data_IF_314411924855
#
_entry.id   IF_314411924855
#
_cell.length_a   1.000
_cell.length_b   1.000
_cell.length_c   1.000
_cell.angle_alpha   90.00
_cell.angle_beta   90.00
_cell.angle_gamma   90.00
#
_symmetry.space_group_name_H-M   'P 1'
#
loop_
_entity.id
_entity.type
_entity.pdbx_description
1 polymer ?
#
# COMPACT_ATOMS: atom_id res chain seq x y z
N UNK A 1 -7.66 61.43 54.15
CA UNK A 1 -7.56 61.02 52.48
C UNK A 1 -6.35 60.04 52.61
N UNK A 2 -6.82 58.51 52.48
CA UNK A 2 -5.91 57.68 52.26
C UNK A 2 -6.99 56.26 52.59
N UNK A 3 -7.46 55.96 50.88
CA UNK A 3 -7.98 54.59 50.92
C UNK A 3 -8.31 54.66 49.37
N UNK A 4 -7.60 54.54 48.58
CA UNK A 4 -7.17 54.65 47.38
C UNK A 4 -6.41 53.85 46.45
N UNK A 5 -5.48 52.86 46.54
CA UNK A 5 -4.25 52.87 45.89
C UNK A 5 -3.95 51.29 46.47
N UNK A 6 -5.03 50.27 46.67
CA UNK A 6 -4.43 48.77 47.19
C UNK A 6 -5.43 48.18 46.01
N UNK A 7 -6.47 48.52 44.91
CA UNK A 7 -6.90 47.87 44.22
C UNK A 7 -6.41 47.50 42.83
N UNK A 8 -5.16 47.95 42.61
CA UNK A 8 -5.16 47.87 41.19
C UNK A 8 -4.09 46.97 40.95
N UNK A 9 -3.28 46.98 41.45
CA UNK A 9 -1.79 45.77 41.73
C UNK A 9 -2.38 44.14 41.26
N UNK A 10 -3.54 43.91 42.59
CA UNK A 10 -3.80 42.67 42.13
C UNK A 10 -4.85 42.00 40.90
N UNK A 11 -5.40 43.29 39.79
CA UNK A 11 -5.76 42.54 39.04
C UNK A 11 -4.56 42.24 37.91
N UNK A 12 -3.54 42.99 37.45
CA UNK A 12 -2.68 43.07 36.49
C UNK A 12 -2.05 41.72 36.63
N UNK A 13 -1.68 41.20 37.98
CA UNK A 13 -0.94 40.13 38.36
C UNK A 13 -1.95 38.95 37.71
N UNK A 14 -2.90 39.30 37.74
CA UNK A 14 -4.01 38.37 37.27
C UNK A 14 -4.20 37.60 35.98
N UNK A 15 -4.25 38.87 35.25
CA UNK A 15 -4.20 39.47 33.77
C UNK A 15 -2.88 38.62 33.20
N UNK A 16 -1.72 38.98 34.02
CA UNK A 16 -0.17 38.45 33.28
C UNK A 16 -0.17 36.87 33.29
N UNK A 17 -0.83 36.38 34.46
CA UNK A 17 -0.41 34.97 35.24
C UNK A 17 -2.04 34.52 33.83
N UNK A 18 -2.92 34.92 33.81
CA UNK A 18 -3.75 34.27 32.70
C UNK A 18 -3.34 33.79 31.25
N UNK A 19 -2.59 35.35 31.08
CA UNK A 19 -1.86 35.79 29.32
C UNK A 19 -0.79 34.45 29.48
N UNK A 20 0.27 34.36 30.13
CA UNK A 20 1.21 33.30 30.25
C UNK A 20 0.58 31.95 30.00
N UNK A 21 -0.45 31.83 30.99
CA UNK A 21 -1.02 30.66 31.16
C UNK A 21 -2.00 29.65 29.58
N UNK A 22 -2.52 30.98 28.89
CA UNK A 22 -3.43 30.79 27.53
C UNK A 22 -1.92 30.61 26.53
N UNK A 23 -0.45 31.59 26.33
CA UNK A 23 0.37 31.71 25.88
C UNK A 23 1.00 30.19 25.80
N UNK A 24 1.23 29.66 27.44
CA UNK A 24 1.89 28.28 27.22
C UNK A 24 0.85 26.53 26.41
N UNK A 25 -1.05 27.28 26.89
CA UNK A 25 -1.84 26.37 26.52
C UNK A 25 -1.70 26.44 24.48
N UNK A 26 -1.67 27.42 24.30
CA UNK A 26 -1.29 27.10 22.63
C UNK A 26 0.01 26.96 22.13
N UNK A 27 0.92 27.07 22.83
CA UNK A 27 2.13 26.38 22.48
C UNK A 27 2.17 24.66 22.71
N UNK A 28 1.55 23.82 22.82
CA UNK A 28 1.12 22.50 22.40
C UNK A 28 1.02 22.92 21.12
N UNK A 29 2.20 22.84 20.73
CA UNK A 29 2.68 22.48 19.06
C UNK A 29 1.70 21.39 18.50
N UNK A 30 1.12 21.29 17.47
CA UNK A 30 0.19 20.22 16.85
C UNK A 30 1.78 19.19 16.28
N UNK A 31 1.52 18.18 17.41
CA UNK A 31 2.99 17.39 17.69
C UNK A 31 3.03 16.75 15.82
N UNK A 32 4.07 17.27 15.70
CA UNK A 32 4.26 17.01 14.26
C UNK A 32 4.32 15.16 14.38
N UNK A 33 3.27 15.02 13.40
CA UNK A 33 3.11 13.65 13.14
C UNK A 33 4.57 12.70 13.08
N UNK A 34 5.34 11.71 13.65
CA UNK A 34 6.52 11.24 13.67
C UNK A 34 6.33 9.83 13.02
N UNK A 35 5.16 9.62 12.31
CA UNK A 35 4.94 8.78 11.23
C UNK A 35 4.20 8.38 10.15
N UNK A 36 4.46 8.07 9.19
CA UNK A 36 3.38 7.89 8.04
C UNK A 36 2.75 6.25 8.28
N UNK A 37 2.06 6.47 7.38
CA UNK A 37 0.90 4.74 7.54
C UNK A 37 1.16 4.51 5.70
N UNK A 38 1.90 3.15 5.72
CA UNK A 38 1.42 2.98 4.48
C UNK A 38 0.81 1.54 4.27
N UNK A 39 0.22 1.45 3.20
CA UNK A 39 -0.92 0.08 2.99
C UNK A 39 -0.93 -0.37 1.36
N UNK A 40 -0.89 -1.36 1.42
CA UNK A 40 -0.68 -2.16 0.42
C UNK A 40 -2.17 -3.03 0.47
N UNK A 41 -2.74 -3.12 -0.99
CA UNK A 41 -3.98 -3.61 -0.95
C UNK A 41 -4.06 -3.72 -2.64
N UNK A 42 -4.26 -5.25 -2.82
CA UNK A 42 -4.59 -5.97 -3.64
C UNK A 42 -6.62 -5.84 -4.04
N UNK A 43 -6.99 -5.09 -4.40
CA UNK A 43 -8.87 -4.78 -4.38
C UNK A 43 -9.62 -5.89 -5.55
N UNK A 44 -8.78 -6.62 -6.18
CA UNK A 44 -9.61 -7.76 -6.77
C UNK A 44 -10.55 -7.28 -7.43
N UNK A 45 -9.91 -6.84 -9.30
CA UNK A 45 -10.15 -6.70 -10.48
C UNK A 45 -11.39 -5.18 -10.53
N UNK A 46 -10.48 -4.42 -10.03
CA UNK A 46 -11.79 -3.73 -9.84
C UNK A 46 -12.02 -2.11 -11.48
N UNK A 47 -12.42 -2.89 -11.77
CA UNK A 47 -12.68 -2.61 -13.27
C UNK A 47 -13.74 -1.69 -13.22
N UNK A 48 -14.07 -0.65 -14.30
CA UNK A 48 -15.25 0.33 -14.65
C UNK A 48 -16.50 -0.46 -14.97
N UNK A 49 -17.41 -0.30 -15.68
CA UNK A 49 -18.36 -0.94 -16.64
C UNK A 49 -18.52 -0.70 -17.65
N UNK A 50 -17.56 -0.21 -18.38
CA UNK A 50 -17.43 -0.03 -19.77
C UNK A 50 -15.88 -1.21 -20.68
N UNK A 51 -16.56 -1.17 -22.00
CA UNK A 51 -15.39 -2.29 -22.31
C UNK A 51 -14.31 -1.18 -23.18
N UNK A 52 -13.47 -1.47 -22.90
CA UNK A 52 -12.15 -1.13 -23.48
C UNK A 52 -11.62 -1.81 -24.87
N UNK A 53 -12.00 -1.36 -26.15
CA UNK A 53 -10.89 -1.61 -27.38
C UNK A 53 -10.19 -2.60 -27.35
N UNK A 54 -9.48 -3.57 -27.54
CA UNK A 54 -8.43 -4.77 -27.49
C UNK A 54 -7.69 -5.49 -26.08
N UNK A 55 -8.74 -5.07 -25.11
CA UNK A 55 -8.91 -5.36 -23.81
C UNK A 55 -9.80 -6.65 -23.67
N UNK A 56 -9.21 -7.39 -22.49
CA UNK A 56 -10.08 -8.91 -22.60
C UNK A 56 -11.19 -8.29 -20.81
N UNK A 57 -11.94 -7.52 -21.08
CA UNK A 57 -12.13 -7.16 -19.92
C UNK A 57 -13.48 -6.91 -19.95
N UNK A 58 -14.19 -7.96 -20.85
CA UNK A 58 -15.75 -7.77 -21.38
C UNK A 58 -16.71 -8.11 -20.44
N UNK A 59 -15.65 -9.30 -19.51
CA UNK A 59 -16.43 -9.88 -18.37
C UNK A 59 -17.11 -8.66 -17.08
N UNK A 60 -16.29 -8.02 -17.03
CA UNK A 60 -16.46 -6.57 -16.69
C UNK A 60 -17.37 -5.83 -17.04
N UNK A 61 -18.52 -6.26 -17.81
CA UNK A 61 -19.76 -5.25 -18.47
C UNK A 61 -20.69 -5.43 -17.62
N UNK A 62 -21.91 -4.74 -17.93
CA UNK A 62 -23.15 -5.13 -17.31
C UNK A 62 -23.51 -5.83 -18.11
N UNK A 63 -23.21 -6.67 -18.95
CA UNK A 63 -23.96 -8.01 -19.93
C UNK A 63 -22.65 -9.08 -19.68
N UNK A 64 -21.61 -8.60 -19.17
CA UNK A 64 -20.64 -10.01 -18.98
C UNK A 64 -21.13 -10.68 -18.32
N UNK A 65 -20.28 -11.42 -18.38
CA UNK A 65 -20.30 -13.39 -17.07
C UNK A 65 -20.54 -12.69 -15.64
N UNK A 66 -19.80 -12.14 -15.53
CA UNK A 66 -19.39 -10.97 -14.19
C UNK A 66 -21.25 -10.22 -13.74
N UNK A 67 -21.47 -9.58 -14.59
CA UNK A 67 -22.90 -8.74 -14.63
C UNK A 67 -22.74 -7.70 -14.07
N UNK A 68 -21.32 -7.45 -14.41
CA UNK A 68 -20.79 -5.58 -13.38
C UNK A 68 -21.41 -4.30 -13.68
N UNK A 69 -22.61 -4.50 -13.16
CA UNK A 69 -23.23 -3.51 -13.30
C UNK A 69 -22.75 -1.78 -12.69
N UNK A 70 -23.36 -0.62 -12.85
CA UNK A 70 -22.87 0.47 -12.19
C UNK A 70 -23.64 0.61 -10.19
N UNK A 71 -24.57 -0.20 -10.14
CA UNK A 71 -24.97 -0.74 -8.82
C UNK A 71 -23.33 -1.39 -7.53
N UNK A 72 -23.15 -2.61 -8.68
CA UNK A 72 -22.17 -3.30 -8.01
C UNK A 72 -20.62 -2.52 -7.75
N UNK A 73 -20.21 -1.50 -9.22
CA UNK A 73 -19.13 -0.46 -9.27
C UNK A 73 -19.06 0.48 -8.31
N UNK A 74 -19.93 1.04 -7.97
CA UNK A 74 -20.06 2.31 -6.68
C UNK A 74 -20.68 0.97 -5.28
N UNK A 75 -20.99 0.10 -5.23
CA UNK A 75 -21.12 -0.59 -3.76
C UNK A 75 -20.16 -1.20 -3.46
N UNK A 76 -19.10 -1.77 -4.79
CA UNK A 76 -17.50 -1.81 -4.03
C UNK A 76 -16.48 -0.64 -4.11
N UNK A 77 -16.57 0.35 -4.54
CA UNK A 77 -15.74 1.44 -3.98
C UNK A 77 -16.17 1.88 -2.95
N UNK A 78 -17.72 2.15 -2.33
CA UNK A 78 -17.85 2.17 -1.26
C UNK A 78 -17.27 1.42 -0.24
N UNK A 79 -17.20 0.46 -0.41
CA UNK A 79 -16.52 -1.09 0.18
C UNK A 79 -15.07 -0.70 0.87
N UNK A 80 -14.24 -0.51 -0.52
CA UNK A 80 -13.11 -0.46 -0.70
C UNK A 80 -12.46 1.18 0.10
N UNK A 81 -13.20 2.15 -0.05
CA UNK A 81 -13.42 3.36 0.99
C UNK A 81 -13.36 2.96 2.51
N UNK A 82 -14.07 2.11 2.80
CA UNK A 82 -14.69 1.52 3.97
C UNK A 82 -13.18 1.26 4.47
N UNK A 83 -12.98 0.42 4.13
CA UNK A 83 -11.40 -0.28 4.29
C UNK A 83 -10.03 0.20 4.50
N UNK A 84 -10.03 1.28 3.62
CA UNK A 84 -8.92 2.27 3.51
C UNK A 84 -9.20 3.43 4.69
N UNK A 85 -10.47 3.75 4.99
CA UNK A 85 -10.77 4.28 6.31
C UNK A 85 -10.38 3.82 7.58
N UNK A 86 -11.27 2.30 7.62
CA UNK A 86 -10.67 1.81 8.83
C UNK A 86 -9.53 1.07 9.28
N UNK A 87 -8.39 0.77 8.29
CA UNK A 87 -6.97 0.50 8.03
C UNK A 87 -5.87 1.97 8.97
N UNK A 88 -7.00 3.03 8.22
CA UNK A 88 -5.83 4.62 8.84
C UNK A 88 -6.11 4.42 10.37
N UNK A 89 -7.47 4.35 11.02
CA UNK A 89 -8.11 4.48 11.80
C UNK A 89 -8.48 5.92 12.32
N UNK A 90 -7.26 6.66 13.59
CA UNK A 90 -7.53 8.18 13.61
C UNK A 90 -6.69 8.89 12.90
N UNK A 91 -5.61 8.23 11.65
CA UNK A 91 -5.01 8.90 11.17
C UNK A 91 -5.53 8.52 9.85
N UNK A 92 -5.39 9.08 8.51
CA UNK A 92 -5.56 8.45 7.16
C UNK A 92 -4.11 7.71 6.87
N UNK A 93 -4.28 6.83 5.67
CA UNK A 93 -3.51 5.95 4.78
C UNK A 93 -2.43 7.62 4.17
N UNK A 94 -1.35 7.29 4.71
CA UNK A 94 -0.51 8.34 3.72
C UNK A 94 -0.05 7.85 2.23
N UNK A 95 0.59 6.33 2.20
CA UNK A 95 0.55 6.04 1.02
C UNK A 95 -0.23 4.81 0.87
N UNK A 96 -0.87 4.67 0.02
CA UNK A 96 -1.29 3.71 -0.31
C UNK A 96 -1.47 3.11 -1.97
N UNK A 97 -0.63 1.66 -2.03
CA UNK A 97 -0.69 0.63 -2.93
C UNK A 97 -1.60 0.03 -3.31
N UNK A 98 -2.74 0.17 -4.40
CA UNK A 98 -3.38 -0.85 -5.08
C UNK A 98 -3.36 -1.64 -6.28
N UNK A 99 -3.44 -2.57 -6.25
CA UNK A 99 -3.16 -3.17 -7.19
C UNK A 99 -4.34 -4.36 -7.38
N UNK A 100 -4.56 -4.39 -9.13
CA UNK A 100 -5.64 -4.82 -9.76
C UNK A 100 -6.67 -3.68 -9.58
N UNK A 101 -6.03 -3.02 -10.18
CA UNK A 101 -7.24 -1.21 -11.11
C UNK A 101 -6.80 -1.24 -12.26
N UNK A 102 -8.09 -0.66 -12.82
CA UNK A 102 -8.37 -1.00 -14.43
C UNK A 102 -7.69 0.06 -15.18
N UNK A 103 -8.04 1.60 -14.12
CA UNK A 103 -7.30 2.44 -15.00
C UNK A 103 -7.66 4.06 -14.11
N UNK A 104 -7.24 5.26 -14.51
CA UNK A 104 -7.13 6.28 -13.46
C UNK A 104 -8.80 7.07 -12.81
N UNK A 105 -9.60 6.03 -13.90
CA UNK A 105 -10.74 6.79 -13.60
C UNK A 105 -11.36 6.39 -12.70
N UNK A 106 -11.25 5.04 -12.20
CA UNK A 106 -11.69 4.18 -11.03
C UNK A 106 -10.96 4.58 -9.69
N UNK A 107 -9.75 4.86 -10.03
CA UNK A 107 -9.04 5.69 -8.94
C UNK A 107 -9.30 6.95 -8.50
N UNK A 108 -9.55 7.36 -9.19
CA UNK A 108 -10.47 9.19 -9.12
C UNK A 108 -11.43 8.75 -8.54
N UNK A 109 -12.60 7.95 -9.06
CA UNK A 109 -14.06 7.71 -8.06
C UNK A 109 -13.81 7.54 -7.15
N UNK A 110 -13.01 6.20 -6.92
CA UNK A 110 -12.55 5.90 -4.99
C UNK A 110 -12.10 7.32 -4.29
N UNK A 111 -11.27 7.80 -4.92
CA UNK A 111 -10.65 9.38 -4.13
C UNK A 111 -11.68 10.34 -3.69
N UNK A 112 -12.04 10.59 -4.77
CA UNK A 112 -12.96 11.90 -5.04
C UNK A 112 -14.98 11.63 -5.28
N UNK A 113 -15.26 10.39 -5.22
CA UNK A 113 -16.59 10.25 -5.10
C UNK A 113 -17.09 9.03 -3.66
N UNK A 114 -16.21 8.81 -3.08
CA UNK A 114 -16.26 7.93 -2.23
C UNK A 114 -15.81 9.22 -0.71
N UNK A 115 -16.10 8.32 0.07
CA UNK A 115 -16.34 8.80 1.76
C UNK A 115 -14.43 9.45 1.97
N UNK A 116 -13.60 8.89 0.89
CA UNK A 116 -12.23 9.34 1.19
C UNK A 116 -12.06 11.17 0.31
N UNK A 117 -13.29 11.33 -0.30
CA UNK A 117 -12.72 12.80 -0.71
C UNK A 117 -12.57 13.80 0.11
N UNK A 118 -12.79 13.59 1.20
CA UNK A 118 -12.50 14.73 2.24
C UNK A 118 -10.42 14.58 2.82
N UNK A 119 -10.37 13.56 2.40
CA UNK A 119 -8.62 13.38 2.90
C UNK A 119 -7.64 14.44 1.99
N UNK A 120 -8.23 14.61 0.50
CA UNK A 120 -7.02 15.29 -0.19
C UNK A 120 -6.62 14.72 -0.59
N UNK A 121 -6.48 13.17 -1.45
CA UNK A 121 -5.97 11.99 -2.06
C UNK A 121 -5.60 12.35 -3.41
N UNK A 122 -4.28 12.31 -4.14
CA UNK A 122 -4.16 12.33 -5.30
C UNK A 122 -3.81 11.03 -5.48
N UNK A 123 -2.88 10.50 -6.83
CA UNK A 123 -2.63 9.49 -7.91
C UNK A 123 -2.21 9.45 -8.57
N UNK A 124 -1.29 7.88 -8.68
CA UNK A 124 -0.66 8.02 -9.95
C UNK A 124 -0.49 7.06 -10.49
N UNK A 125 -1.25 6.36 -11.62
CA UNK A 125 -1.94 4.79 -12.16
C UNK A 125 -0.45 4.52 -13.13
N UNK A 126 -0.20 3.25 -13.21
CA UNK A 126 0.76 2.72 -14.90
C UNK A 126 -0.21 2.71 -15.54
N UNK A 127 -0.29 2.13 -16.84
CA UNK A 127 -0.57 1.79 -18.05
C UNK A 127 -0.04 0.84 -18.72
N UNK A 128 -0.19 -0.10 -18.38
CA UNK A 128 0.05 -1.78 -18.87
C UNK A 128 -0.04 -2.30 -20.06
N UNK A 129 1.09 -3.11 -20.81
CA UNK A 129 0.64 -3.42 -21.65
C UNK A 129 -0.27 -4.93 -21.24
N UNK A 130 -0.80 -5.32 -20.34
CA UNK A 130 -1.46 -6.39 -19.61
C UNK A 130 -2.98 -6.21 -20.48
N UNK A 131 -2.80 -7.41 -20.92
CA UNK A 131 -4.40 -7.52 -22.02
C UNK A 131 -5.76 -7.71 -21.10
N UNK A 132 -5.50 -7.84 -20.15
CA UNK A 132 -6.97 -8.01 -19.29
C UNK A 132 -7.04 -6.44 -18.92
N UNK A 133 -6.33 -5.43 -19.42
CA UNK A 133 -6.37 -3.89 -18.71
C UNK A 133 -6.10 -3.55 -17.16
N UNK A 134 -5.36 -4.50 -16.44
CA UNK A 134 -5.05 -4.32 -15.12
C UNK A 134 -3.66 -3.64 -14.69
N UNK A 135 -3.70 -2.85 -13.89
CA UNK A 135 -2.54 -2.05 -13.64
C UNK A 135 -2.50 -1.73 -11.81
N UNK A 136 -1.66 -1.22 -11.41
CA UNK A 136 -1.13 -0.62 -10.15
C UNK A 136 -1.22 0.52 -10.23
N UNK A 137 -1.83 1.47 -8.89
CA UNK A 137 -1.67 2.62 -8.44
C UNK A 137 -0.95 2.97 -7.18
N UNK A 138 -0.34 3.91 -7.12
CA UNK A 138 -0.02 4.69 -6.17
C UNK A 138 -0.80 5.96 -5.45
N UNK A 139 -2.29 5.67 -4.42
CA UNK A 139 -2.65 7.24 -3.78
C UNK A 139 -1.87 7.54 -2.73
N UNK A 140 -2.03 8.55 -2.76
CA UNK A 140 -0.90 9.76 -1.35
C UNK A 140 -1.45 10.98 -1.09
N UNK A 141 -0.79 11.33 0.17
CA UNK A 141 -1.33 12.44 0.15
C UNK A 141 -0.08 13.59 0.66
N UNK A 142 -0.64 14.86 -0.46
CA UNK A 142 0.20 15.95 -1.08
C UNK A 142 1.17 15.79 -0.01
N UNK A 143 0.79 16.45 1.36
CA UNK A 143 1.37 17.23 1.92
C UNK A 143 2.02 16.06 2.95
N UNK A 144 2.29 15.28 2.71
CA UNK A 144 3.20 14.09 3.27
C UNK A 144 4.15 13.46 2.73
N UNK A 145 3.82 13.20 1.42
CA UNK A 145 4.91 13.01 -0.02
C UNK A 145 4.19 13.67 -1.06
N UNK A 146 5.22 14.56 -1.48
CA UNK A 146 5.52 15.91 -2.41
C UNK A 146 6.13 14.83 -4.00
N UNK A 147 4.81 14.50 -5.07
CA UNK A 147 5.87 14.08 -6.10
C UNK A 147 6.39 14.40 -6.79
N UNK A 148 7.64 13.60 -6.99
CA UNK A 148 8.81 14.50 -7.78
C UNK A 148 8.91 13.79 -9.14
N UNK A 149 9.13 12.12 -9.07
CA UNK A 149 9.05 11.70 -10.84
C UNK A 149 7.73 10.92 -10.19
N UNK A 150 7.12 10.29 -11.68
CA UNK A 150 7.28 9.20 -11.96
C UNK A 150 7.54 8.42 -13.19
N UNK A 151 7.62 7.16 -13.17
CA UNK A 151 8.00 5.88 -13.82
C UNK A 151 7.61 4.54 -13.98
N UNK A 152 7.15 3.80 -15.03
CA UNK A 152 6.32 2.90 -15.53
C UNK A 152 7.65 1.81 -15.97
N UNK A 153 8.00 0.85 -15.35
CA UNK A 153 9.10 0.01 -15.73
C UNK A 153 8.45 -1.21 -16.66
N UNK A 154 8.79 -0.76 -17.94
CA UNK A 154 7.80 -2.40 -18.52
C UNK A 154 8.71 -3.50 -18.73
N UNK A 155 8.26 -5.06 -18.44
CA UNK A 155 9.48 -5.57 -18.01
C UNK A 155 8.54 -6.73 -19.71
N UNK A 156 9.46 -6.54 -20.38
CA UNK A 156 9.27 -7.71 -21.83
C UNK A 156 9.26 -9.27 -21.59
N UNK A 157 8.16 -9.87 -22.34
CA UNK A 157 8.14 -11.11 -21.96
C UNK A 157 8.97 -11.60 -22.86
N UNK A 158 10.30 -12.83 -21.79
CA UNK A 158 11.06 -13.28 -22.46
C UNK A 158 10.12 -14.88 -23.17
N UNK A 159 10.09 -14.88 -24.56
CA UNK A 159 9.84 -16.03 -25.49
C UNK A 159 8.58 -15.31 -26.09
N UNK A 160 7.80 -15.91 -27.25
CA UNK A 160 6.70 -15.79 -28.36
C UNK A 160 5.58 -16.06 -27.70
N UNK A 161 5.47 -16.90 -26.50
CA UNK A 161 3.90 -17.33 -26.06
C UNK A 161 3.65 -16.26 -24.42
N UNK A 162 4.66 -15.77 -24.17
CA UNK A 162 4.21 -15.18 -23.14
C UNK A 162 3.58 -13.80 -22.99
N UNK A 163 2.28 -13.30 -22.76
CA UNK A 163 1.63 -12.37 -22.75
C UNK A 163 3.05 -11.30 -21.98
N UNK A 164 2.32 -10.12 -22.69
CA UNK A 164 2.73 -9.01 -21.70
C UNK A 164 2.05 -8.94 -20.23
N UNK A 165 3.14 -8.51 -19.10
CA UNK A 165 2.17 -8.50 -17.70
C UNK A 165 2.22 -6.80 -17.00
N UNK A 166 1.94 -6.79 -16.24
CA UNK A 166 1.31 -5.31 -15.25
C UNK A 166 2.91 -4.54 -15.51
N UNK A 167 3.11 -3.60 -15.74
CA UNK A 167 4.31 -2.61 -15.37
C UNK A 167 4.48 -2.45 -14.07
N UNK A 168 6.04 -2.66 -13.68
CA UNK A 168 6.07 -2.06 -12.02
C UNK A 168 6.12 -0.29 -12.08
N UNK A 169 5.13 0.07 -11.20
CA UNK A 169 5.06 1.49 -11.02
C UNK A 169 6.14 2.03 -10.22
N UNK A 170 7.21 3.30 -10.50
CA UNK A 170 8.28 3.79 -10.01
C UNK A 170 7.63 5.22 -9.47
N UNK A 171 7.37 5.57 -8.38
CA UNK A 171 7.31 7.11 -7.71
C UNK A 171 8.37 7.15 -6.60
N UNK A 172 9.13 8.35 -7.22
CA UNK A 172 9.47 9.31 -6.43
C UNK A 172 9.11 10.36 -5.54
N UNK A 173 9.05 10.17 -4.12
CA UNK A 173 8.51 11.74 -4.09
C UNK A 173 9.45 12.10 -2.14
N UNK A 174 9.14 13.59 -2.10
CA UNK A 174 10.03 13.96 -1.21
C UNK A 174 8.75 14.06 -0.07
N UNK A 175 9.62 12.99 1.46
CA UNK A 175 8.96 13.33 2.67
C UNK A 175 9.27 14.59 3.17
N UNK A 176 8.29 14.85 4.42
CA UNK A 176 8.43 16.08 5.20
C UNK A 176 9.66 16.29 5.84
N UNK A 177 10.74 15.50 5.89
CA UNK A 177 11.75 15.40 6.33
C UNK A 177 12.95 15.99 5.44
N UNK A 178 12.31 16.12 3.74
CA UNK A 178 12.82 16.71 3.06
C UNK A 178 13.59 15.36 2.26
N UNK A 179 13.39 14.48 2.59
CA UNK A 179 14.28 12.63 2.16
C UNK A 179 13.53 12.59 0.82
N UNK A 180 14.41 11.91 -0.17
CA UNK A 180 13.61 11.26 -0.84
C UNK A 180 13.22 9.83 -0.62
N UNK A 181 11.68 9.23 -1.34
CA UNK A 181 11.12 8.20 -1.02
C UNK A 181 10.93 7.46 -2.36
N UNK A 182 11.61 6.57 -2.71
CA UNK A 182 11.32 5.63 -4.24
C UNK A 182 10.95 4.43 -4.34
N UNK A 183 9.48 4.59 -4.32
CA UNK A 183 8.24 3.67 -4.30
C UNK A 183 8.07 3.03 -5.45
N UNK A 184 8.02 1.28 -5.09
CA UNK A 184 7.85 0.49 -6.20
C UNK A 184 6.52 -0.29 -6.35
N UNK A 185 5.30 -0.09 -6.71
CA UNK A 185 4.27 -0.69 -6.88
C UNK A 185 4.38 -1.60 -7.75
N UNK A 186 4.18 -3.12 -7.64
CA UNK A 186 4.08 -3.94 -7.92
C UNK A 186 3.08 -5.29 -8.44
N UNK A 187 2.82 -5.90 -9.31
CA UNK A 187 1.64 -6.89 -9.39
C UNK A 187 2.70 -7.85 -10.59
N UNK A 188 3.14 -9.08 -10.08
CA UNK A 188 3.87 -10.08 -10.54
C UNK A 188 3.15 -11.25 -11.56
N UNK A 189 3.16 -11.74 -12.29
CA UNK A 189 2.69 -12.89 -13.12
C UNK A 189 1.91 -13.90 -11.90
N UNK A 190 0.51 -14.25 -12.21
CA UNK A 190 -0.02 -15.27 -11.52
C UNK A 190 0.96 -16.57 -11.33
N UNK A 191 0.22 -17.19 -10.63
CA UNK A 191 0.74 -18.60 -10.32
C UNK A 191 0.31 -19.85 -11.24
N UNK A 192 -1.05 -19.45 -11.97
CA UNK A 192 -1.65 -20.24 -12.74
C UNK A 192 -1.16 -20.21 -13.92
N UNK A 193 0.43 -20.35 -14.35
CA UNK A 193 1.03 -20.68 -15.92
C UNK A 193 1.83 -21.61 -15.13
N UNK A 194 2.03 -22.20 -13.90
CA UNK A 194 3.14 -23.56 -13.62
C UNK A 194 4.45 -23.32 -14.08
N UNK A 195 5.64 -23.63 -14.26
CA UNK A 195 6.77 -23.71 -14.61
C UNK A 195 7.03 -22.26 -15.53
N UNK A 196 6.19 -21.88 -16.39
CA UNK A 196 6.15 -20.66 -17.18
C UNK A 196 6.12 -19.33 -16.58
N UNK A 197 5.13 -19.41 -15.76
CA UNK A 197 5.02 -18.28 -14.69
C UNK A 197 6.12 -18.13 -13.71
N UNK A 198 6.22 -19.14 -13.26
CA UNK A 198 7.35 -18.88 -12.12
C UNK A 198 8.86 -18.27 -13.55
N UNK A 199 8.94 -18.99 -14.13
CA UNK A 199 10.08 -18.29 -15.20
C UNK A 199 9.87 -16.46 -14.92
N UNK A 200 9.03 -16.42 -15.84
CA UNK A 200 8.65 -15.08 -15.68
C UNK A 200 8.55 -14.43 -14.50
N UNK A 201 8.09 -14.55 -13.20
CA UNK A 201 8.39 -14.04 -12.04
C UNK A 201 9.46 -13.67 -11.38
N UNK A 202 10.22 -14.65 -12.34
CA UNK A 202 12.23 -14.67 -12.07
C UNK A 202 12.59 -13.73 -12.73
N UNK A 203 12.12 -13.20 -13.69
CA UNK A 203 12.64 -11.99 -15.12
C UNK A 203 12.23 -10.88 -14.27
N UNK A 204 10.90 -11.21 -13.99
CA UNK A 204 10.60 -9.42 -13.47
C UNK A 204 11.23 -9.37 -12.31
N UNK A 205 11.69 -10.04 -11.06
CA UNK A 205 12.51 -9.68 -10.19
C UNK A 205 14.01 -9.28 -10.52
N UNK A 206 14.46 -10.14 -11.12
CA UNK A 206 15.61 -9.61 -11.52
C UNK A 206 16.28 -8.12 -12.51
N UNK A 207 14.40 -7.81 -12.91
CA UNK A 207 14.46 -6.51 -14.09
C UNK A 207 14.39 -5.24 -13.25
N UNK A 208 13.02 -5.90 -11.77
CA UNK A 208 13.47 -5.00 -10.98
C UNK A 208 14.19 -4.79 -9.92
N UNK A 209 14.94 -5.76 -9.50
CA UNK A 209 16.68 -5.62 -8.82
C UNK A 209 17.44 -4.74 -9.80
N UNK A 210 17.61 -5.07 -10.77
CA UNK A 210 18.19 -3.74 -11.17
C UNK A 210 17.87 -2.69 -11.35
N UNK A 211 16.58 -2.25 -11.51
CA UNK A 211 16.47 -0.99 -11.65
C UNK A 211 16.17 -0.19 -9.90
N UNK A 212 16.06 -0.89 -9.08
CA UNK A 212 16.28 -0.73 -7.82
C UNK A 212 18.11 -0.11 -7.35
N UNK A 213 18.60 -1.17 -7.80
CA UNK A 213 19.90 -0.99 -7.94
C UNK A 213 20.81 0.42 -8.41
N UNK A 214 19.95 0.67 -9.38
CA UNK A 214 20.58 1.68 -10.21
C UNK A 214 19.71 3.20 -9.71
N UNK A 215 18.94 3.25 -8.85
CA UNK A 215 18.05 4.01 -8.27
C UNK A 215 19.03 4.71 -6.93
N UNK A 216 19.30 3.25 -6.57
CA UNK A 216 20.17 3.12 -5.40
C UNK A 216 21.82 3.30 -5.60
N UNK A 217 22.19 3.53 -6.78
CA UNK A 217 23.60 4.10 -7.01
C UNK A 217 23.49 5.90 -7.21
N UNK A 218 22.32 6.07 -7.82
CA UNK A 218 21.67 7.60 -7.52
C UNK A 218 22.10 8.77 -6.80
N UNK A 219 21.53 7.72 -5.78
CA UNK A 219 20.87 8.35 -4.25
C UNK A 219 22.09 8.37 -3.23
N UNK A 220 22.29 10.02 -3.08
CA UNK A 220 23.07 9.81 -2.02
C UNK A 220 22.56 8.79 -0.80
N UNK A 221 21.65 8.95 -0.13
CA UNK A 221 20.74 8.59 0.73
C UNK A 221 19.90 7.70 0.47
N UNK A 222 19.79 6.50 -0.17
CA UNK A 222 18.51 5.99 -1.13
C UNK A 222 17.62 5.12 0.15
N UNK A 223 16.52 5.69 -0.40
CA UNK A 223 14.89 4.91 0.90
C UNK A 223 14.13 4.26 -0.41
N UNK A 224 14.06 3.22 -0.09
CA UNK A 224 13.55 2.67 -1.69
C UNK A 224 12.31 1.68 -0.52
N UNK A 225 11.19 1.61 -0.86
CA UNK A 225 10.19 1.18 -0.07
C UNK A 225 9.35 0.24 -1.78
N UNK A 226 9.39 -1.09 -1.42
CA UNK A 226 8.92 -1.87 -2.53
C UNK A 226 7.43 -2.67 -2.07
N UNK A 227 6.45 -2.87 -2.87
CA UNK A 227 5.27 -3.48 -2.49
C UNK A 227 4.50 -3.54 -3.11
N UNK A 228 3.42 -4.49 -3.16
CA UNK A 228 2.78 -5.42 -4.10
C UNK A 228 1.83 -6.66 -3.75
N UNK A 229 1.35 -7.05 -4.93
CA UNK A 229 0.95 -8.52 -5.14
C UNK A 229 2.32 -8.86 -6.13
N UNK A 230 3.07 -9.43 -5.31
CA UNK A 230 4.05 -10.60 -5.61
C UNK A 230 4.09 -12.01 -6.12
N UNK A 231 2.65 -12.58 -6.16
CA UNK A 231 2.18 -13.80 -6.72
C UNK A 231 3.16 -15.21 -6.26
N UNK A 232 3.39 -14.61 -4.93
CA UNK A 232 5.09 -15.91 -4.61
C UNK A 232 4.95 -15.42 -2.98
N UNK A 233 5.47 -16.66 -2.46
CA UNK A 233 6.19 -16.14 -1.06
C UNK A 233 7.47 -16.97 -0.73
N UNK A 234 8.10 -16.34 0.57
CA UNK A 234 9.57 -16.83 1.01
C UNK A 234 9.20 -18.33 1.41
N UNK A 235 10.41 -19.35 0.59
CA UNK A 235 11.59 -18.51 0.53
C UNK A 235 11.36 -18.69 -1.01
N UNK A 236 10.27 -18.50 -2.16
CA UNK A 236 11.09 -18.69 -3.91
C UNK A 236 11.69 -18.00 -4.46
N UNK A 237 12.59 -18.87 -5.18
CA UNK A 237 13.98 -18.49 -5.83
C UNK A 237 13.74 -16.64 -6.77
N UNK A 238 12.74 -16.40 -7.29
CA UNK A 238 11.99 -14.92 -7.78
C UNK A 238 12.45 -14.58 -6.56
N UNK A 239 12.12 -14.68 -5.07
CA UNK A 239 12.30 -13.23 -4.13
C UNK A 239 13.87 -13.55 -3.76
N UNK A 240 14.24 -15.06 -3.44
CA UNK A 240 15.94 -14.79 -2.38
C UNK A 240 16.69 -14.92 -3.92
N UNK A 241 16.55 -15.44 -5.10
CA UNK A 241 17.82 -15.29 -6.16
C UNK A 241 17.62 -14.37 -7.06
N UNK A 242 16.70 -13.85 -7.26
CA UNK A 242 16.03 -13.15 -8.56
C UNK A 242 16.08 -11.75 -8.15
N UNK A 243 14.97 -11.20 -6.95
CA UNK A 243 15.11 -9.96 -6.60
C UNK A 243 16.75 -9.87 -5.26
N UNK A 244 16.60 -10.52 -5.00
CA UNK A 244 17.88 -10.95 -3.90
C UNK A 244 17.55 -10.31 -2.39
N UNK A 245 16.14 -10.37 -1.95
CA UNK A 245 15.89 -10.20 -0.73
C UNK A 245 16.25 -11.12 0.29
N UNK A 246 16.08 -10.69 1.72
CA UNK A 246 16.86 -11.12 2.88
C UNK A 246 15.97 -10.90 4.29
N UNK A 247 15.94 -11.63 5.17
CA UNK A 247 15.21 -11.76 6.03
C UNK A 247 16.16 -10.88 7.06
N UNK A 248 15.72 -9.92 7.51
CA UNK A 248 16.32 -8.97 8.78
C UNK A 248 16.40 -9.86 9.82
N UNK A 249 15.71 -10.82 10.09
CA UNK A 249 15.84 -11.26 11.45
C UNK A 249 16.85 -12.37 11.75
N UNK A 250 17.32 -12.60 10.75
CA UNK A 250 18.00 -13.75 10.61
C UNK A 250 19.01 -13.20 9.79
N UNK A 251 19.60 -11.94 9.53
CA UNK A 251 21.10 -11.69 8.92
C UNK A 251 21.84 -11.15 10.23
N UNK A 252 23.17 -11.68 10.36
CA UNK A 252 24.18 -11.54 11.14
C UNK A 252 24.33 -9.68 11.31
N UNK A 253 24.12 -8.75 10.41
CA UNK A 253 24.49 -7.31 10.49
C UNK A 253 23.23 -6.77 8.76
N UNK A 254 22.70 -6.09 9.17
CA UNK A 254 21.44 -5.30 8.21
C UNK A 254 22.47 -4.67 7.26
N UNK A 255 22.46 -4.85 5.94
CA UNK A 255 23.54 -4.02 4.84
C UNK A 255 22.55 -2.76 3.81
N UNK A 256 23.19 -1.71 3.87
CA UNK A 256 22.52 -0.33 3.91
C UNK A 256 21.60 -0.53 2.25
N UNK A 257 22.42 -1.14 1.59
CA UNK A 257 22.09 -1.44 0.03
C UNK A 257 21.20 -2.43 -0.57
N UNK A 258 21.32 -3.70 0.93
CA UNK A 258 20.95 -4.90 0.72
C UNK A 258 18.86 -4.89 0.45
N UNK A 259 18.48 -5.56 0.17
CA UNK A 259 16.81 -5.49 0.21
C UNK A 259 16.23 -6.33 1.82
N UNK A 260 15.27 -6.34 1.83
CA UNK A 260 14.88 -7.23 3.06
C UNK A 260 13.07 -6.91 3.48
N UNK A 261 12.51 -8.13 3.19
CA UNK A 261 11.45 -8.68 3.33
C UNK A 261 10.79 -8.45 4.84
N UNK A 262 9.80 -7.49 4.68
CA UNK A 262 9.01 -7.68 6.01
C UNK A 262 8.21 -7.88 6.41
N UNK A 263 7.78 -8.70 5.35
CA UNK A 263 6.08 -9.30 5.53
C UNK A 263 6.05 -11.24 5.36
N UNK A 264 7.48 -11.55 5.97
CA UNK A 264 7.73 -12.93 6.39
C UNK A 264 6.36 -13.45 7.78
N UNK A 265 6.02 -14.70 7.35
CA UNK A 265 4.94 -15.02 8.57
C UNK A 265 3.83 -14.36 9.13
N UNK A 266 3.32 -13.12 8.31
CA UNK A 266 2.46 -12.27 9.11
C UNK A 266 1.31 -13.08 9.79
N UNK A 267 0.30 -12.65 10.70
CA UNK A 267 -0.63 -13.42 11.51
C UNK A 267 -1.18 -12.30 11.72
N UNK A 268 -2.62 -12.36 11.63
CA UNK A 268 -3.82 -11.60 12.02
C UNK A 268 -4.96 -12.47 12.68
N UNK A 269 -5.62 -11.85 13.80
CA UNK A 269 -7.12 -11.96 14.31
C UNK A 269 -7.74 -13.26 13.76
N UNK A 270 -8.59 -14.39 14.19
CA UNK A 270 -9.05 -15.11 14.06
C UNK A 270 -8.33 -16.71 12.89
N UNK A 271 -7.28 -16.65 13.68
CA UNK A 271 -6.62 -17.65 12.71
C UNK A 271 -5.97 -17.40 11.31
N UNK A 272 -6.04 -15.63 11.00
CA UNK A 272 -5.45 -15.48 9.65
C UNK A 272 -3.60 -15.54 9.41
N UNK A 273 -3.47 -16.56 8.79
CA UNK A 273 -1.93 -16.78 8.56
C UNK A 273 -1.34 -16.05 7.39
N UNK A 274 -1.73 -15.35 6.75
CA UNK A 274 -1.37 -14.31 4.92
C UNK A 274 -2.51 -13.30 4.69
N UNK A 275 -1.76 -12.72 3.46
CA UNK A 275 -2.80 -12.15 2.43
C UNK A 275 -4.45 -12.56 1.63
N UNK A 276 -3.59 -14.16 1.53
CA UNK A 276 -4.83 -14.77 0.48
C UNK A 276 -4.83 -16.31 0.81
N UNK A 277 -6.24 -16.91 0.36
CA UNK A 277 -6.31 -18.16 0.88
C UNK A 277 -6.79 -18.72 -0.44
N UNK A 278 -6.09 -19.96 -0.77
CA UNK A 278 -6.85 -20.90 -1.53
C UNK A 278 -6.50 -22.65 -1.12
N UNK A 279 -7.70 -23.03 -1.71
CA UNK A 279 -7.94 -24.39 -1.06
C UNK A 279 -7.74 -24.47 0.38
N UNK A 280 -8.01 -23.72 0.71
CA UNK A 280 -7.85 -23.96 2.27
C UNK A 280 -7.27 -23.60 3.30
N UNK A 281 -5.66 -23.36 2.60
CA UNK A 281 -4.59 -22.70 2.79
C UNK A 281 -4.06 -21.12 2.64
N UNK A 282 -3.10 -20.74 3.55
CA UNK A 282 -3.10 -19.10 3.50
C UNK A 282 -1.95 -19.31 3.24
N UNK A 283 -1.85 -18.06 2.20
CA UNK A 283 -0.35 -17.87 1.66
C UNK A 283 -0.17 -16.14 1.73
N UNK A 284 0.73 -15.91 2.40
CA UNK A 284 1.47 -14.62 1.94
C UNK A 284 1.76 -13.94 0.41
N UNK A 285 0.90 -13.58 0.11
CA UNK A 285 1.33 -12.92 -1.26
C UNK A 285 1.51 -11.88 -1.60
N UNK A 286 1.51 -10.62 -1.42
CA UNK A 286 1.52 -9.25 -0.79
C UNK A 286 2.36 -8.52 0.23
N UNK A 287 3.61 -7.88 -0.60
CA UNK A 287 4.70 -7.85 0.45
C UNK A 287 5.11 -6.38 0.52
N UNK A 288 6.06 -6.22 1.64
CA UNK A 288 6.71 -4.98 1.59
C UNK A 288 8.33 -5.39 2.01
N UNK A 289 8.79 -4.80 0.93
CA UNK A 289 10.74 -5.02 0.71
C UNK A 289 11.07 -3.65 0.81
N UNK A 290 11.94 -3.33 1.69
CA UNK A 290 12.73 -1.65 1.66
C UNK A 290 14.26 -2.29 1.77
N UNK A 291 15.16 -1.48 1.56
CA UNK A 291 16.44 -1.11 1.63
C UNK A 291 16.93 -1.12 2.90
N UNK A 292 18.60 -1.58 3.60
CA UNK A 292 18.78 -1.59 5.06
C UNK A 292 19.19 -0.26 5.54
N UNK A 293 19.12 0.28 4.71
CA UNK A 293 19.56 2.02 4.88
C UNK A 293 17.72 2.08 5.81
N UNK A 294 16.74 1.91 5.30
CA UNK A 294 15.53 2.56 6.18
C UNK A 294 15.11 1.37 7.15
N UNK A 295 15.75 0.36 7.51
CA UNK A 295 16.38 -0.34 8.69
C UNK A 295 16.80 -0.13 10.19
N UNK A 296 17.61 1.25 9.78
CA UNK A 296 18.09 1.77 10.52
C UNK A 296 17.73 3.01 11.69
N UNK A 297 17.09 2.66 12.72
CA UNK A 297 16.30 3.07 13.55
C UNK A 297 17.15 4.57 14.76
N UNK A 298 18.09 4.21 14.34
CA UNK A 298 19.33 5.26 14.81
C UNK A 298 19.24 6.89 14.07
N UNK A 299 18.74 6.59 13.21
CA UNK A 299 18.90 7.69 11.92
C UNK A 299 17.86 8.78 12.39
N UNK A 300 18.19 9.39 13.13
CA UNK A 300 17.83 10.99 13.54
C UNK A 300 17.15 11.93 12.77
N UNK A 301 15.87 12.32 12.66
CA UNK A 301 15.39 13.02 11.48
C UNK A 301 15.37 12.79 10.08
N UNK A 302 15.26 11.19 10.05
CA UNK A 302 15.79 10.33 8.17
C UNK A 302 14.01 9.61 8.62
N UNK A 303 13.47 8.84 7.20
CA UNK A 303 12.93 7.60 7.23
C UNK A 303 13.62 6.60 7.82
N UNK A 304 12.55 6.36 8.54
CA UNK A 304 13.07 4.34 8.91
C UNK A 304 12.15 3.61 9.45
N UNK A 305 11.95 2.19 9.33
CA UNK A 305 10.87 1.70 9.40
C UNK A 305 11.66 0.83 10.60
N UNK A 306 10.73 0.31 11.42
CA UNK A 306 10.43 -1.32 12.44
C UNK A 306 9.54 -2.58 11.89
N UNK A 307 10.63 -3.17 11.87
CA UNK A 307 9.85 -4.59 11.50
C UNK A 307 8.59 -5.08 11.49
N UNK A 308 8.68 -4.72 13.39
CA UNK A 308 7.23 -5.04 13.87
C UNK A 308 6.27 -4.70 14.07
N UNK A 309 6.07 -3.28 13.05
CA UNK A 309 5.65 -2.07 12.73
C UNK A 309 3.87 -2.57 11.24
N UNK A 310 4.79 -3.42 10.54
CA UNK A 310 4.28 -4.37 10.07
C UNK A 310 3.69 -5.66 10.07
N UNK A 311 1.96 -5.40 9.64
CA UNK A 311 1.24 -5.81 9.99
C UNK A 311 -0.05 -6.49 8.92
N UNK A 312 -0.93 -7.62 9.26
CA UNK A 312 -1.71 -7.68 8.41
C UNK A 312 -3.46 -7.35 9.11
N UNK A 313 -4.18 -6.74 8.22
CA UNK A 313 -4.70 -6.03 8.50
C UNK A 313 -6.20 -7.10 8.06
N UNK A 314 -6.88 -7.76 9.22
CA UNK A 314 -8.32 -9.06 8.77
C UNK A 314 -8.88 -8.51 9.55
N UNK A 315 -9.50 -7.30 10.20
CA UNK A 315 -10.96 -6.83 10.99
C UNK A 315 -11.74 -8.32 10.32
N UNK A 316 -12.95 -8.65 11.19
CA UNK A 316 -13.66 -9.28 10.98
C UNK A 316 -14.45 -9.05 9.55
N UNK A 317 -14.97 -7.82 9.84
CA UNK A 317 -15.48 -7.49 8.12
C UNK A 317 -15.47 -8.09 7.14
N UNK A 318 -13.97 -7.85 7.27
CA UNK A 318 -13.14 -8.56 5.95
C UNK A 318 -13.19 -9.88 5.47
N UNK A 319 -13.80 -10.73 6.56
CA UNK A 319 -13.45 -12.33 6.88
C UNK A 319 -14.87 -12.82 6.71
N UNK A 320 -15.11 -13.64 5.73
CA UNK A 320 -16.33 -15.21 5.68
C UNK A 320 -15.95 -16.13 6.47
N UNK A 321 -16.93 -17.11 7.14
CA UNK A 321 -16.49 -18.37 7.40
C UNK A 321 -16.65 -19.21 5.94
N UNK A 322 -16.13 -20.37 6.55
CA UNK A 322 -15.92 -20.86 4.85
C UNK A 322 -17.03 -22.13 5.41
N UNK A 323 -17.53 -22.55 4.05
CA UNK A 323 -18.41 -23.25 4.11
C UNK A 323 -18.25 -24.10 4.07
N UNK A 324 -17.43 -25.12 4.67
CA UNK A 324 -16.99 -26.43 5.00
C UNK A 324 -17.45 -26.02 7.01
N UNK A 325 -17.35 -24.73 7.14
CA UNK A 325 -17.83 -24.48 8.66
C UNK A 325 -16.20 -24.25 9.37
N UNK A 326 -15.29 -24.33 8.90
CA UNK A 326 -13.49 -24.91 9.36
C UNK A 326 -13.15 -23.29 8.98
N UNK A 327 -12.90 -22.78 9.95
CA UNK A 327 -12.44 -20.84 9.66
C UNK A 327 -12.83 -20.39 9.06
N UNK A 328 -11.71 -19.27 8.67
CA UNK A 328 -12.16 -17.85 7.87
C UNK A 328 -11.50 -17.76 6.37
N UNK A 329 -11.71 -17.02 5.48
CA UNK A 329 -11.22 -16.59 4.07
C UNK A 329 -11.61 -14.95 3.79
N UNK A 330 -10.74 -14.27 3.20
CA UNK A 330 -11.52 -13.40 2.97
C UNK A 330 -12.68 -13.05 2.38
N UNK A 331 -13.53 -11.99 2.37
CA UNK A 331 -14.86 -11.61 1.88
C UNK A 331 -14.64 -11.28 0.72
N UNK A 332 -14.33 -11.82 -0.17
CA UNK A 332 -14.12 -11.63 -1.83
C UNK A 332 -15.33 -11.18 -2.57
N UNK A 333 -15.32 -10.26 -3.58
CA UNK A 333 -16.07 -9.75 -4.21
C UNK A 333 -16.74 -10.95 -5.51
N UNK A 334 -16.21 -11.76 -6.03
CA UNK A 334 -16.76 -12.54 -6.73
C UNK A 334 -16.26 -14.14 -6.39
N UNK A 335 -16.91 -15.28 -6.32
CA UNK A 335 -16.26 -16.54 -6.32
C UNK A 335 -16.64 -17.59 -7.11
N UNK A 336 -16.05 -17.75 -8.26
CA UNK A 336 -15.94 -17.77 -10.06
C UNK A 336 -17.50 -16.66 -10.19
N UNK A 337 -18.34 -17.56 -10.89
CA UNK A 337 -19.23 -16.12 -11.49
C UNK A 337 -19.88 -15.12 -10.21
N UNK A 338 -19.96 -15.93 -8.86
CA UNK A 338 -21.13 -15.46 -8.34
C UNK A 338 -20.59 -14.69 -7.76
N UNK A 339 -21.25 -13.39 -7.43
CA UNK A 339 -21.51 -12.10 -6.84
C UNK A 339 -21.63 -11.90 -5.46
N UNK A 340 -20.33 -12.21 -4.55
CA UNK A 340 -20.81 -12.61 -3.53
C UNK A 340 -20.68 -10.69 -2.46
N UNK A 341 -20.23 -9.93 -3.29
CA UNK A 341 -20.42 -8.32 -2.44
C UNK A 341 -19.37 -8.25 -1.88
N UNK A 342 -18.73 -8.96 -1.24
CA UNK A 342 -17.57 -8.71 -0.57
C UNK A 342 -16.65 -7.71 -1.16
N UNK A 343 -15.12 -7.43 -0.15
CA UNK A 343 -14.20 -6.34 -0.17
C UNK A 343 -13.04 -6.92 -1.61
N UNK A 344 -12.64 -7.96 -1.52
CA UNK A 344 -11.27 -8.57 -1.94
C UNK A 344 -11.12 -10.12 -1.62
N UNK A 345 -10.57 -10.54 -2.79
CA UNK A 345 -9.93 -12.01 -2.09
C UNK A 345 -8.84 -11.80 -1.43
N UNK A 346 -7.45 -10.82 -1.20
CA UNK A 346 -6.59 -10.38 -0.70
C UNK A 346 -7.39 -9.43 0.49
N UNK A 347 -6.03 -9.69 1.70
CA UNK A 347 -6.31 -8.60 2.84
C UNK A 347 -5.33 -7.95 2.51
N UNK A 348 -5.33 -6.59 3.30
CA UNK A 348 -4.70 -6.01 3.33
C UNK A 348 -3.47 -5.58 4.49
N UNK A 349 -1.98 -5.82 3.92
CA UNK A 349 -0.77 -5.57 4.60
C UNK A 349 -0.95 -3.80 5.03
N UNK A 350 -0.20 -3.67 6.28
CA UNK A 350 0.34 -2.14 6.83
C UNK A 350 1.34 -1.95 7.28
N UNK A 351 2.19 -0.83 7.19
CA UNK A 351 3.50 -0.48 7.72
C UNK A 351 3.66 0.64 8.09
N UNK A 352 4.40 1.35 8.97
CA UNK A 352 4.28 2.43 9.54
C UNK A 352 5.66 2.82 9.05
N UNK A 353 5.95 3.68 8.77
CA UNK A 353 7.16 4.90 8.29
C UNK A 353 7.44 5.73 9.52
N UNK A 354 8.43 5.50 10.28
CA UNK A 354 9.14 6.71 11.23
C UNK A 354 9.62 7.93 10.97
N UNK A 355 9.63 8.88 11.63
CA UNK A 355 10.75 10.06 11.39
C UNK A 355 11.87 10.62 12.64
#
# INVERSE_FOLDING_TARGET
>A
MSRLFVTCYGCWVRYVVLSCFLMFALGKGVAQQRSMRVMEYNVENMFDTLHTAGLSDIDFTPTGSYQWNSQRYWAKLGRLSRVIAAAGGAQPIDLLALVEIENDSVVNDLIHHTKLWRMGYECVVSHSADVRGINVALVYLPYRFRLLSKDSLRVAPQGKTLRPTRDILHVAGELVTGDTLDVYVCHFPSRRGGKQSQNFRESVAQHLRHYVDSVMCMRSQPNVLIMGDFNGYWPESFLTEGLGVQLAATSEAVQPNELYLLTYALKGGADVRGTYKFQGEWNQLDHFVVNGTMLDDNRKGHPYIKSSSCRLFSPMFLLKKERSGEGVRPYRTFLGNYYQGGYSDHLPILLDLYF
#
